data_IF_208348083840
#
_entry.id   IF_208348083840
#
_cell.length_a   1.000
_cell.length_b   1.000
_cell.length_c   1.000
_cell.angle_alpha   90.00
_cell.angle_beta   90.00
_cell.angle_gamma   90.00
#
_symmetry.space_group_name_H-M   'P 1'
#
loop_
_entity.id
_entity.type
_entity.pdbx_description
1 polymer ?
#
# COMPACT_ATOMS: atom_id res chain seq x y z
N UNK A 1 88.35 -3.75 -21.33
CA UNK A 1 87.77 -4.12 -20.28
C UNK A 1 86.69 -3.47 -21.04
N UNK A 2 85.47 -4.26 -21.39
CA UNK A 2 84.05 -3.93 -21.45
C UNK A 2 83.28 -4.33 -20.30
N UNK A 3 82.25 -3.70 -18.96
CA UNK A 3 81.76 -3.48 -18.59
C UNK A 3 80.32 -4.49 -18.89
N UNK A 4 79.69 -5.93 -18.91
CA UNK A 4 78.27 -6.12 -18.88
C UNK A 4 77.59 -5.42 -17.90
N UNK A 5 76.67 -4.70 -18.26
CA UNK A 5 75.55 -4.28 -17.94
C UNK A 5 74.80 -5.84 -17.49
N UNK A 6 73.64 -5.71 -16.40
CA UNK A 6 72.90 -6.94 -16.12
C UNK A 6 71.74 -7.11 -16.57
N UNK A 7 71.29 -7.70 -17.45
CA UNK A 7 69.93 -7.38 -17.78
C UNK A 7 68.62 -7.20 -16.64
N UNK A 8 68.05 -6.77 -16.68
CA UNK A 8 66.49 -6.41 -16.02
C UNK A 8 65.81 -7.05 -16.25
N UNK A 9 65.33 -7.77 -15.22
CA UNK A 9 64.75 -8.73 -15.00
C UNK A 9 62.98 -8.16 -15.20
N UNK A 10 62.80 -8.36 -16.23
CA UNK A 10 60.86 -8.15 -16.12
C UNK A 10 60.06 -7.98 -15.26
N UNK A 11 60.43 -7.14 -14.44
CA UNK A 11 59.41 -6.77 -13.52
C UNK A 11 57.37 -7.43 -13.55
N UNK A 12 57.20 -8.36 -13.21
CA UNK A 12 56.19 -8.96 -13.29
C UNK A 12 55.04 -7.86 -13.39
N UNK A 13 54.55 -7.19 -14.77
CA UNK A 13 53.46 -6.24 -14.45
C UNK A 13 52.37 -7.18 -14.40
N UNK A 14 51.56 -6.82 -13.34
CA UNK A 14 50.46 -7.62 -13.07
C UNK A 14 49.49 -7.67 -13.93
N UNK A 15 48.97 -8.67 -14.91
CA UNK A 15 48.27 -8.31 -16.29
C UNK A 15 46.53 -7.55 -15.48
N UNK A 16 46.60 -7.08 -16.73
CA UNK A 16 45.13 -6.15 -16.76
C UNK A 16 43.81 -7.40 -15.33
N UNK A 17 43.78 -8.47 -15.33
CA UNK A 17 43.04 -9.31 -15.00
C UNK A 17 43.62 -9.50 -13.28
N UNK A 18 44.80 -9.27 -13.13
CA UNK A 18 45.22 -8.96 -11.58
C UNK A 18 44.44 -7.67 -10.70
N UNK A 19 44.38 -6.58 -11.89
CA UNK A 19 44.09 -5.34 -11.30
C UNK A 19 42.39 -5.71 -11.26
N UNK A 20 41.99 -5.55 -12.15
CA UNK A 20 40.43 -5.82 -12.01
C UNK A 20 40.00 -7.18 -10.91
N UNK A 21 40.84 -8.20 -10.15
CA UNK A 21 40.28 -8.46 -8.93
C UNK A 21 40.57 -7.87 -7.93
N UNK A 22 41.58 -6.98 -7.53
CA UNK A 22 41.81 -6.52 -6.77
C UNK A 22 40.56 -5.48 -6.47
N UNK A 23 40.14 -4.80 -7.93
CA UNK A 23 39.16 -3.89 -7.71
C UNK A 23 37.80 -4.39 -7.22
N UNK A 24 37.82 -5.39 -7.83
CA UNK A 24 36.53 -6.34 -7.05
C UNK A 24 36.39 -6.83 -5.51
N UNK A 25 37.23 -7.12 -4.99
CA UNK A 25 37.66 -7.15 -4.15
C UNK A 25 37.58 -6.08 -3.10
N UNK A 26 38.23 -4.58 -3.29
CA UNK A 26 37.88 -3.27 -2.89
C UNK A 26 36.15 -2.84 -2.84
N UNK A 27 35.88 -3.61 -4.28
CA UNK A 27 34.29 -3.15 -3.93
C UNK A 27 33.80 -3.93 -3.13
N UNK A 28 33.96 -5.04 -3.21
CA UNK A 28 33.48 -6.22 -1.73
C UNK A 28 33.63 -5.59 -0.56
N UNK A 29 34.59 -5.31 -0.34
CA UNK A 29 35.05 -4.75 1.23
C UNK A 29 34.12 -3.22 1.49
N UNK A 30 34.01 -2.72 0.50
CA UNK A 30 33.27 -0.70 0.52
C UNK A 30 31.83 -1.35 0.33
N UNK A 31 31.18 -1.99 -0.46
CA UNK A 31 29.69 -2.49 0.02
C UNK A 31 29.59 -3.13 1.72
N UNK A 32 30.58 -3.92 2.28
CA UNK A 32 30.35 -4.46 3.48
C UNK A 32 30.74 -3.00 4.95
N UNK A 33 31.11 -2.34 4.29
CA UNK A 33 31.33 -1.06 5.14
C UNK A 33 30.63 -0.24 4.60
N UNK A 34 29.58 -0.28 3.34
CA UNK A 34 28.41 1.20 3.21
C UNK A 34 27.15 0.32 3.51
N UNK A 35 27.04 -0.73 4.31
CA UNK A 35 25.58 -1.13 5.37
C UNK A 35 25.71 -0.03 6.11
N UNK A 36 25.42 1.08 5.90
CA UNK A 36 24.76 2.14 6.01
C UNK A 36 23.13 0.82 6.79
N UNK A 37 23.38 0.77 8.21
CA UNK A 37 22.36 -0.13 9.13
C UNK A 37 21.68 1.22 9.31
N UNK A 38 20.46 1.45 8.40
CA UNK A 38 19.66 2.55 8.81
C UNK A 38 19.04 2.71 10.21
N UNK A 39 20.02 3.61 10.52
CA UNK A 39 20.12 4.00 12.38
C UNK A 39 18.13 4.01 12.49
N UNK A 40 17.63 2.79 13.05
CA UNK A 40 16.04 2.28 13.74
C UNK A 40 16.27 2.96 14.75
N UNK A 41 16.46 4.45 14.89
CA UNK A 41 15.26 5.45 15.75
C UNK A 41 14.61 4.61 17.03
N UNK A 42 15.41 4.17 18.06
CA UNK A 42 14.65 2.86 18.96
C UNK A 42 13.47 3.97 19.83
N UNK A 43 13.50 5.53 19.60
CA UNK A 43 12.38 6.37 20.35
C UNK A 43 11.37 5.98 19.17
N UNK A 44 11.17 6.52 18.30
CA UNK A 44 9.84 6.07 17.06
C UNK A 44 9.70 4.68 17.39
N UNK A 45 10.49 3.61 17.43
CA UNK A 45 10.00 1.97 17.79
C UNK A 45 8.77 2.00 19.22
N UNK A 46 10.10 2.56 20.12
CA UNK A 46 8.88 2.51 21.30
C UNK A 46 7.46 3.62 21.40
N UNK A 47 7.19 4.23 20.70
CA UNK A 47 6.59 5.47 20.33
C UNK A 47 5.58 4.66 19.72
N UNK A 48 5.82 4.06 18.56
CA UNK A 48 5.30 3.00 17.90
C UNK A 48 4.10 2.11 18.54
N UNK A 49 5.22 1.36 19.29
CA UNK A 49 4.74 0.32 20.11
C UNK A 49 3.57 1.32 21.29
N UNK A 50 3.84 2.25 22.25
CA UNK A 50 2.84 2.20 22.88
C UNK A 50 2.03 3.27 22.26
N UNK A 51 1.77 3.99 21.03
CA UNK A 51 0.52 4.32 19.97
C UNK A 51 -0.25 2.78 19.58
N UNK A 52 0.38 1.92 19.64
CA UNK A 52 -0.03 0.78 18.47
C UNK A 52 -1.69 1.02 18.02
N UNK A 53 -2.34 0.76 19.13
CA UNK A 53 -3.92 0.98 18.93
C UNK A 53 -4.10 2.37 18.96
N UNK A 54 -4.10 3.51 19.06
CA UNK A 54 -4.45 4.91 19.01
C UNK A 54 -3.52 5.61 17.57
N UNK A 55 -2.69 4.68 16.96
CA UNK A 55 -1.83 5.65 15.82
C UNK A 55 -2.55 5.82 14.26
N UNK A 56 -2.82 6.89 13.94
CA UNK A 56 -3.36 7.23 12.62
C UNK A 56 -1.90 7.38 11.69
N UNK A 57 -2.20 6.16 10.51
CA UNK A 57 -1.06 6.35 9.88
C UNK A 57 -1.54 7.56 8.51
N UNK A 58 -0.42 7.78 8.50
CA UNK A 58 -1.01 8.60 7.14
C UNK A 58 0.22 8.78 5.64
N UNK A 59 -0.21 8.55 4.78
CA UNK A 59 0.05 7.98 3.63
C UNK A 59 1.20 9.45 3.40
N UNK A 60 2.50 9.72 3.84
CA UNK A 60 3.55 10.85 3.69
C UNK A 60 4.24 10.36 2.18
N UNK A 61 3.71 11.27 1.06
CA UNK A 61 4.46 11.45 -0.24
C UNK A 61 5.38 13.01 -0.07
N UNK A 62 6.74 12.34 -1.12
CA UNK A 62 7.55 13.41 -0.69
C UNK A 62 7.41 14.53 -2.24
N UNK A 63 7.53 15.74 -1.95
CA UNK A 63 7.61 16.73 -3.24
C UNK A 63 8.40 16.20 -4.35
N UNK A 64 9.54 15.71 -4.04
CA UNK A 64 10.46 15.24 -4.65
C UNK A 64 9.59 13.81 -5.81
N UNK A 65 9.07 12.95 -5.30
CA UNK A 65 8.81 11.97 -5.65
C UNK A 65 7.42 12.59 -6.89
N UNK A 66 7.17 13.65 -6.44
CA UNK A 66 5.91 14.29 -7.09
C UNK A 66 6.75 15.16 -8.28
N UNK A 67 7.49 15.73 -8.05
CA UNK A 67 8.46 16.90 -9.35
C UNK A 67 9.33 16.04 -10.50
N UNK A 68 8.62 15.21 -11.38
CA UNK A 68 9.40 14.52 -12.00
C UNK A 68 9.06 15.90 -13.36
N UNK A 69 9.92 15.31 -14.76
CA UNK A 69 10.02 16.30 -15.72
C UNK A 69 8.68 15.85 -16.55
N UNK A 70 7.64 14.67 -16.33
CA UNK A 70 6.60 14.40 -16.92
C UNK A 70 5.78 15.15 -15.63
N UNK A 71 5.64 15.29 -14.66
CA UNK A 71 4.95 16.34 -13.48
C UNK A 71 4.65 17.29 -13.97
N UNK A 72 5.44 18.08 -14.61
CA UNK A 72 5.72 19.80 -14.89
C UNK A 72 4.93 19.76 -16.24
N UNK A 73 4.85 18.91 -16.92
CA UNK A 73 3.73 19.66 -18.00
C UNK A 73 2.32 19.17 -17.65
N UNK A 74 1.84 18.61 -16.42
CA UNK A 74 0.73 18.02 -16.50
C UNK A 74 -0.16 19.12 -16.53
N UNK A 75 -1.39 19.27 -16.71
CA UNK A 75 -2.33 20.53 -16.19
C UNK A 75 -3.03 20.12 -14.94
N UNK A 76 -2.08 20.41 -13.60
CA UNK A 76 -2.33 19.61 -12.55
C UNK A 76 -3.89 20.19 -11.85
N UNK A 77 -4.62 21.59 -12.50
CA UNK A 77 -5.46 22.02 -11.49
C UNK A 77 -6.88 20.95 -12.19
N UNK A 78 -6.74 20.36 -13.80
CA UNK A 78 -7.61 19.51 -14.48
C UNK A 78 -7.37 18.08 -13.90
N UNK A 79 -5.58 17.48 -13.19
CA UNK A 79 -5.49 16.38 -12.78
C UNK A 79 -6.22 16.54 -11.29
N UNK A 80 -5.76 17.69 -10.38
CA UNK A 80 -6.54 17.22 -9.13
C UNK A 80 -7.91 16.94 -9.34
N UNK A 81 -9.15 17.70 -9.67
CA UNK A 81 -9.96 18.05 -10.06
C UNK A 81 -10.57 16.41 -10.44
N UNK A 82 -10.00 15.82 -11.55
CA UNK A 82 -10.08 14.66 -11.46
C UNK A 82 -10.21 13.46 -10.76
N UNK A 83 -8.86 13.34 -10.05
CA UNK A 83 -8.87 12.68 -9.03
C UNK A 83 -9.53 12.81 -7.64
N UNK A 84 -9.64 13.93 -7.50
CA UNK A 84 -10.90 13.98 -5.88
C UNK A 84 -12.52 13.71 -6.58
N UNK A 85 -12.53 13.90 -7.98
CA UNK A 85 -13.63 13.14 -8.15
C UNK A 85 -13.77 11.49 -8.23
N UNK A 86 -12.16 11.14 -8.83
CA UNK A 86 -12.26 9.84 -8.56
C UNK A 86 -12.51 8.94 -7.29
N UNK A 87 -12.09 9.95 -6.54
CA UNK A 87 -11.52 9.59 -4.91
C UNK A 87 -12.95 9.29 -4.20
N UNK A 88 -13.57 10.84 -4.65
CA UNK A 88 -15.32 10.43 -3.64
C UNK A 88 -15.85 9.66 -4.48
N UNK A 89 -16.17 9.33 -5.96
CA UNK A 89 -16.77 8.22 -6.62
C UNK A 89 -16.64 6.62 -6.06
N UNK A 90 -15.03 6.91 -5.66
CA UNK A 90 -14.75 5.57 -5.66
C UNK A 90 -15.15 5.22 -3.91
N UNK A 91 -15.16 5.91 -3.22
CA UNK A 91 -15.58 5.87 -1.35
C UNK A 91 -17.40 5.48 -1.80
N UNK A 92 -17.89 6.51 -2.71
CA UNK A 92 -19.82 5.97 -2.54
C UNK A 92 -19.65 4.36 -3.00
N UNK A 93 -18.67 4.02 -4.70
CA UNK A 93 -19.20 2.74 -5.10
C UNK A 93 -18.47 1.87 -3.81
N UNK A 94 -17.44 2.24 -2.90
CA UNK A 94 -16.93 0.85 -2.25
C UNK A 94 -18.29 1.06 -0.55
N UNK A 95 -18.40 2.10 -0.46
CA UNK A 95 -19.43 2.01 0.50
C UNK A 95 -20.81 1.36 -0.23
N UNK A 96 -21.43 1.82 -1.42
CA UNK A 96 -23.15 0.61 -2.01
C UNK A 96 -22.82 -0.59 -1.75
N UNK A 97 -21.23 -1.15 -2.12
CA UNK A 97 -21.01 -2.46 -2.59
C UNK A 97 -21.11 -3.37 -0.90
N UNK A 98 -20.78 -2.38 -0.23
CA UNK A 98 -20.28 -3.16 1.20
C UNK A 98 -21.66 -3.05 1.64
N UNK A 99 -22.61 -2.09 2.05
CA UNK A 99 -23.94 -1.94 2.38
C UNK A 99 -24.63 -2.92 1.97
N UNK A 100 -24.61 -3.23 0.58
CA UNK A 100 -25.58 -4.16 -0.66
C UNK A 100 -24.82 -5.84 -0.06
N UNK A 101 -23.48 -5.81 0.39
CA UNK A 101 -23.38 -7.14 0.76
C UNK A 101 -24.11 -7.33 2.02
N UNK A 102 -23.97 -6.63 2.97
CA UNK A 102 -24.53 -6.87 4.25
C UNK A 102 -25.77 -6.79 4.49
N UNK A 103 -26.62 -6.29 3.40
CA UNK A 103 -27.94 -6.52 3.06
C UNK A 103 -28.37 -7.93 2.77
N UNK A 104 -27.46 -8.46 1.75
CA UNK A 104 -27.40 -9.90 1.53
C UNK A 104 -26.82 -10.45 2.26
N UNK A 105 -26.18 -10.54 3.43
CA UNK A 105 -25.39 -11.46 4.77
C UNK A 105 -24.36 -12.30 3.86
N UNK A 106 -23.64 -11.62 3.08
CA UNK A 106 -22.09 -11.88 2.14
C UNK A 106 -21.60 -11.14 2.84
N UNK A 107 -20.07 -11.99 2.89
CA UNK A 107 -18.94 -11.60 4.03
C UNK A 107 -18.42 -10.13 3.11
N UNK A 108 -17.84 -8.95 3.50
CA UNK A 108 -16.97 -7.74 3.18
C UNK A 108 -15.30 -8.14 3.00
N UNK A 109 -15.04 -8.13 1.75
CA UNK A 109 -13.79 -8.87 1.87
C UNK A 109 -12.97 -7.70 2.50
N UNK A 110 -11.76 -7.73 2.44
CA UNK A 110 -10.44 -7.18 3.30
C UNK A 110 -10.45 -5.66 3.04
N UNK A 111 -10.21 -4.67 3.14
CA UNK A 111 -10.45 -3.15 2.05
C UNK A 111 -9.05 -2.52 1.93
N UNK A 112 -8.38 -3.91 0.94
CA UNK A 112 -6.73 -3.40 0.90
C UNK A 112 -6.41 -2.37 0.26
N UNK A 113 -5.15 -2.18 -0.41
CA UNK A 113 -4.86 -1.10 -1.67
C UNK A 113 -5.78 -1.34 -2.96
N UNK A 114 -5.86 -2.90 -2.99
CA UNK A 114 -6.29 -3.58 -4.39
C UNK A 114 -7.66 -3.21 -4.49
N UNK A 115 -8.23 -3.22 -3.21
CA UNK A 115 -10.09 -3.06 -3.55
C UNK A 115 -10.08 -1.56 -3.39
N UNK A 116 -9.64 -0.82 -3.36
CA UNK A 116 -9.70 0.90 -3.60
C UNK A 116 -9.35 1.11 -5.31
N UNK A 117 -8.09 0.18 -5.70
CA UNK A 117 -7.63 0.24 -6.69
C UNK A 117 -8.64 -0.14 -7.68
N UNK A 118 -9.25 -0.45 -7.79
CA UNK A 118 -10.12 -1.56 -8.40
C UNK A 118 -11.46 -0.51 -8.89
N UNK A 119 -11.94 0.14 -8.09
CA UNK A 119 -12.81 1.10 -7.40
C UNK A 119 -12.74 2.03 -7.89
N UNK A 120 -11.29 3.09 -7.63
CA UNK A 120 -10.63 3.97 -8.97
C UNK A 120 -11.00 3.41 -10.26
N UNK A 121 -10.33 2.20 -10.88
CA UNK A 121 -10.61 1.93 -12.22
C UNK A 121 -12.13 1.96 -12.63
N UNK A 122 -13.05 1.68 -11.82
CA UNK A 122 -14.35 1.27 -12.02
C UNK A 122 -15.00 2.37 -13.03
N UNK A 123 -14.76 3.61 -11.76
CA UNK A 123 -15.60 4.79 -11.71
C UNK A 123 -14.94 5.54 -12.62
N UNK A 124 -13.17 5.11 -13.30
CA UNK A 124 -12.74 6.45 -14.24
C UNK A 124 -13.47 5.57 -15.52
N UNK A 125 -13.06 4.32 -16.06
CA UNK A 125 -13.19 3.93 -17.05
C UNK A 125 -14.48 3.08 -17.22
N UNK A 126 -15.48 3.23 -16.57
CA UNK A 126 -16.86 2.71 -16.88
C UNK A 126 -16.78 1.19 -17.16
N UNK A 127 -15.95 0.66 -16.78
CA UNK A 127 -15.71 -0.94 -17.08
C UNK A 127 -15.94 -1.77 -15.59
N UNK A 128 -16.83 -2.42 -14.78
CA UNK A 128 -16.44 -2.87 -14.06
C UNK A 128 -15.69 -4.57 -14.13
N UNK A 129 -14.66 -4.27 -13.03
CA UNK A 129 -13.67 -5.39 -13.00
C UNK A 129 -14.28 -6.26 -11.68
N UNK A 130 -14.66 -7.27 -11.90
CA UNK A 130 -15.44 -8.18 -10.58
C UNK A 130 -16.42 -9.30 -10.85
N UNK A 131 -16.85 -9.73 -9.89
CA UNK A 131 -18.00 -10.72 -9.79
C UNK A 131 -19.21 -10.08 -10.37
N UNK A 132 -20.50 -10.93 -10.02
CA UNK A 132 -21.53 -10.78 -10.29
C UNK A 132 -22.05 -9.51 -8.84
N UNK A 133 -21.51 -9.96 -7.93
CA UNK A 133 -22.31 -8.90 -6.96
C UNK A 133 -21.92 -7.36 -6.68
N UNK A 134 -20.51 -7.42 -7.55
CA UNK A 134 -19.97 -5.87 -8.02
C UNK A 134 -20.32 -5.53 -9.00
N UNK A 135 -21.05 -6.31 -9.74
CA UNK A 135 -21.63 -5.45 -11.36
C UNK A 135 -22.64 -5.26 -10.62
N UNK A 136 -23.30 -5.39 -10.11
CA UNK A 136 -25.11 -5.14 -9.69
C UNK A 136 -24.81 -3.80 -8.54
N UNK A 137 -23.46 -3.93 -8.00
CA UNK A 137 -23.24 -2.79 -7.23
C UNK A 137 -22.97 -1.37 -8.41
N UNK A 138 -22.03 -1.38 -9.27
CA UNK A 138 -21.89 -0.31 -10.24
C UNK A 138 -23.06 -0.12 -11.37
N UNK A 139 -24.05 -1.41 -11.03
CA UNK A 139 -25.38 -0.82 -11.69
C UNK A 139 -25.80 -0.10 -10.96
N UNK A 140 -25.95 -0.37 -9.73
CA UNK A 140 -27.00 0.75 -8.98
C UNK A 140 -26.37 2.25 -8.68
N UNK A 141 -24.88 2.10 -8.31
CA UNK A 141 -24.31 3.30 -8.54
C UNK A 141 -24.56 4.31 -9.58
N UNK A 142 -24.50 3.75 -10.93
CA UNK A 142 -24.51 4.46 -12.23
C UNK A 142 -25.90 5.00 -12.13
N UNK A 143 -27.13 4.22 -11.27
CA UNK A 143 -28.67 4.84 -11.96
C UNK A 143 -28.57 6.47 -10.78
N UNK A 144 -27.49 6.72 -9.77
CA UNK A 144 -28.17 7.45 -9.22
C UNK A 144 -26.65 8.89 -9.85
N UNK A 145 -26.37 8.58 -11.09
CA UNK A 145 -25.07 9.28 -11.76
C UNK A 145 -26.04 10.19 -12.40
N UNK A 146 -26.02 11.26 -12.64
CA UNK A 146 -26.70 12.21 -13.21
C UNK A 146 -26.64 12.15 -15.09
N UNK A 147 -27.64 11.85 -15.96
CA UNK A 147 -27.41 12.09 -17.04
C UNK A 147 -26.46 13.00 -17.99
N UNK A 148 -25.83 12.82 -18.55
CA UNK A 148 -24.62 13.35 -19.06
C UNK A 148 -23.26 13.87 -18.40
N UNK A 149 -23.25 13.86 -17.17
CA UNK A 149 -22.64 14.04 -16.74
C UNK A 149 -20.74 12.95 -17.15
N UNK A 150 -20.10 13.49 -17.23
CA UNK A 150 -18.97 12.27 -17.82
C UNK A 150 -18.19 11.57 -16.48
N UNK A 151 -17.92 10.31 -16.71
CA UNK A 151 -17.22 9.77 -15.48
C UNK A 151 -15.48 10.73 -15.20
N UNK A 152 -15.28 10.96 -14.07
CA UNK A 152 -13.73 11.56 -13.92
C UNK A 152 -12.54 10.56 -15.05
N UNK A 153 -11.62 11.64 -15.23
CA UNK A 153 -10.49 11.37 -16.86
C UNK A 153 -9.43 10.38 -16.36
N UNK A 154 -9.22 9.61 -16.06
CA UNK A 154 -8.09 8.85 -15.48
C UNK A 154 -6.22 9.09 -16.45
N UNK A 155 -6.82 9.97 -17.80
CA UNK A 155 -5.36 9.77 -18.74
C UNK A 155 -4.00 10.29 -17.81
N UNK A 156 -4.31 10.91 -17.26
CA UNK A 156 -2.80 11.58 -16.88
C UNK A 156 -2.82 10.34 -15.07
N UNK A 157 -3.59 10.17 -14.55
CA UNK A 157 -3.76 9.44 -13.72
C UNK A 157 -3.03 8.23 -13.57
N UNK A 158 -3.69 7.67 -14.41
CA UNK A 158 -3.14 6.10 -14.87
C UNK A 158 -2.02 6.22 -15.28
N UNK A 159 -0.81 7.16 -15.68
CA UNK A 159 0.64 6.75 -15.91
C UNK A 159 1.61 6.59 -14.77
N UNK A 160 0.82 6.24 -13.48
CA UNK A 160 1.75 5.61 -12.40
C UNK A 160 1.17 6.54 -11.38
N UNK A 161 0.31 7.55 -10.76
CA UNK A 161 -0.27 7.92 -9.78
C UNK A 161 -1.49 7.54 -9.30
N UNK A 162 -2.13 6.47 -9.94
CA UNK A 162 -3.69 5.88 -9.09
C UNK A 162 -2.91 5.09 -8.31
N UNK A 163 -1.65 5.01 -7.74
CA UNK A 163 -1.36 3.68 -6.54
C UNK A 163 -1.33 4.77 -5.25
N UNK A 164 -1.35 5.89 -5.17
CA UNK A 164 -1.12 6.79 -4.56
C UNK A 164 -2.76 7.01 -3.64
N UNK A 165 -3.78 7.66 -4.54
CA UNK A 165 -5.17 7.80 -4.03
C UNK A 165 -5.51 6.17 -3.24
N UNK A 166 -5.35 4.96 -3.73
CA UNK A 166 -5.72 3.78 -3.61
C UNK A 166 -5.31 3.65 -2.09
N UNK A 167 -3.57 3.91 -2.05
CA UNK A 167 -3.31 3.98 -0.92
C UNK A 167 -3.34 4.50 0.30
N UNK A 168 -3.92 5.72 0.15
CA UNK A 168 -4.31 6.82 0.97
C UNK A 168 -5.62 6.47 1.30
N UNK A 169 -6.69 5.94 0.72
CA UNK A 169 -8.21 5.35 0.78
C UNK A 169 -7.93 4.10 1.62
N UNK A 170 -7.21 3.48 1.66
CA UNK A 170 -6.62 1.91 2.24
C UNK A 170 -6.46 2.89 3.80
N UNK A 171 -5.24 3.23 3.67
CA UNK A 171 -5.02 4.21 5.33
C UNK A 171 -6.21 4.74 5.68
N UNK A 172 -6.72 5.60 5.06
CA UNK A 172 -7.54 6.49 5.72
C UNK A 172 -8.90 5.32 6.04
N UNK A 173 -9.37 4.87 5.53
CA UNK A 173 -10.22 3.49 5.83
C UNK A 173 -10.01 2.80 7.01
N UNK A 174 -8.86 2.46 7.18
CA UNK A 174 -7.87 1.61 8.17
C UNK A 174 -8.04 2.63 9.87
N UNK A 175 -8.09 4.12 9.44
CA UNK A 175 -8.31 4.97 10.94
C UNK A 175 -9.48 4.65 10.96
N UNK A 176 -10.05 4.86 10.06
CA UNK A 176 -11.56 5.24 10.54
C UNK A 176 -12.45 4.23 11.13
N UNK A 177 -11.89 3.00 11.17
CA UNK A 177 -12.07 1.30 11.49
C UNK A 177 -11.84 2.01 12.89
N UNK A 178 -10.71 1.97 12.95
CA UNK A 178 -9.94 1.95 14.07
C UNK A 178 -10.18 3.03 15.32
N UNK A 179 -10.86 4.40 14.35
CA UNK A 179 -10.99 5.30 15.86
C UNK A 179 -12.39 5.67 16.11
N UNK A 180 -12.91 5.20 14.88
CA UNK A 180 -14.99 5.53 15.03
C UNK A 180 -15.66 4.63 14.98
N UNK A 181 -15.35 3.16 14.42
CA UNK A 181 -16.43 2.16 13.77
C UNK A 181 -16.30 1.68 14.89
N UNK A 182 -15.45 0.52 15.81
CA UNK A 182 -15.44 0.06 17.07
C UNK A 182 -15.87 0.82 18.38
N UNK A 183 -15.71 1.95 17.99
CA UNK A 183 -16.35 3.00 19.06
C UNK A 183 -17.73 2.54 18.90
N UNK A 184 -18.10 3.34 17.45
CA UNK A 184 -19.68 3.70 17.34
C UNK A 184 -20.67 2.01 17.24
N UNK A 185 -19.68 0.53 17.05
CA UNK A 185 -20.14 -0.34 17.02
C UNK A 185 -19.81 -1.03 18.85
N UNK A 186 -19.30 -0.36 19.52
CA UNK A 186 -19.37 -1.07 21.27
C UNK A 186 -20.86 -0.39 21.71
N UNK A 187 -21.02 0.88 21.61
CA UNK A 187 -21.95 1.68 21.94
C UNK A 187 -23.32 1.16 21.54
N UNK A 188 -23.60 0.86 20.00
CA UNK A 188 -24.67 -0.13 19.40
C UNK A 188 -25.08 -0.89 20.54
N UNK A 189 -24.41 -2.13 20.50
CA UNK A 189 -23.96 -3.76 21.12
C UNK A 189 -24.67 -3.24 22.29
N UNK A 190 -24.18 -2.38 23.40
CA UNK A 190 -24.43 -2.08 24.96
C UNK A 190 -26.02 -1.23 24.97
N UNK A 191 -26.25 -1.25 23.52
CA UNK A 191 -27.73 0.06 23.57
C UNK A 191 -28.13 -1.22 23.16
N UNK A 192 -28.06 -2.23 22.03
CA UNK A 192 -29.36 -3.29 22.29
C UNK A 192 -29.48 -4.13 22.35
N UNK A 193 -28.21 -4.69 23.70
CA UNK A 193 -28.15 -6.22 24.59
C UNK A 193 -28.21 -5.72 25.93
N UNK A 194 -28.39 -4.29 25.99
CA UNK A 194 -28.53 -3.56 27.67
C UNK A 194 -27.39 -4.41 28.60
N UNK A 195 -25.89 -4.49 27.98
CA UNK A 195 -24.95 -5.28 28.47
C UNK A 195 -23.92 -4.15 28.84
N UNK A 196 -23.44 -4.54 29.80
CA UNK A 196 -21.86 -3.85 31.19
C UNK A 196 -20.88 -3.47 29.25
N UNK A 197 -20.33 -2.41 29.96
CA UNK A 197 -19.03 -2.33 28.62
C UNK A 197 -18.33 -3.40 28.54
N UNK A 198 -17.69 -4.13 29.91
CA UNK A 198 -16.91 -5.16 29.83
C UNK A 198 -17.60 -6.38 29.00
N UNK A 199 -18.43 -6.64 29.04
CA UNK A 199 -19.21 -7.99 27.92
C UNK A 199 -19.20 -7.28 27.07
N UNK A 200 -19.68 -6.60 26.28
CA UNK A 200 -19.67 -6.14 25.29
C UNK A 200 -18.20 -6.59 24.73
N UNK A 201 -17.19 -6.45 25.07
CA UNK A 201 -15.87 -6.96 24.04
C UNK A 201 -15.72 -8.20 24.03
N UNK A 202 -16.41 -8.98 24.99
CA UNK A 202 -16.45 -10.43 24.46
C UNK A 202 -17.93 -11.05 23.17
N UNK A 203 -18.58 -9.89 22.68
CA UNK A 203 -19.10 -9.71 21.46
C UNK A 203 -18.73 -9.64 20.05
N UNK A 204 -17.02 -9.01 20.15
CA UNK A 204 -16.16 -8.99 19.13
C UNK A 204 -15.41 -10.27 18.79
N UNK A 205 -15.59 -10.71 17.43
CA UNK A 205 -14.64 -11.49 17.09
C UNK A 205 -13.47 -11.69 17.85
N UNK A 206 -12.48 -12.78 18.58
CA UNK A 206 -11.15 -12.51 19.46
C UNK A 206 -10.14 -12.35 18.46
N UNK A 207 -9.17 -11.67 18.73
CA UNK A 207 -7.81 -11.54 17.64
C UNK A 207 -7.61 -12.41 16.59
N UNK A 208 -7.69 -13.74 17.11
CA UNK A 208 -7.43 -15.04 16.67
C UNK A 208 -8.23 -15.37 15.46
N UNK A 209 -9.30 -14.46 14.91
CA UNK A 209 -10.68 -14.94 13.94
C UNK A 209 -9.86 -13.45 12.84
N UNK A 210 -9.15 -12.61 12.90
CA UNK A 210 -8.87 -11.44 12.48
C UNK A 210 -7.86 -11.64 11.64
N UNK A 211 -6.87 -12.88 12.05
CA UNK A 211 -5.80 -13.09 10.70
C UNK A 211 -6.13 -14.52 9.95
N UNK A 212 -6.10 -14.13 8.44
CA UNK A 212 -6.17 -15.43 8.10
C UNK A 212 -5.00 -16.45 8.25
N UNK A 213 -5.53 -17.64 9.24
CA UNK A 213 -4.74 -18.70 9.24
C UNK A 213 -3.22 -18.57 8.13
N UNK A 214 -2.03 -18.33 8.04
CA UNK A 214 -1.40 -18.44 7.20
C UNK A 214 -1.22 -20.44 7.44
N UNK A 215 -1.27 -21.35 6.31
CA UNK A 215 -1.23 -22.49 6.56
C UNK A 215 0.21 -22.69 6.19
N UNK A 216 1.22 -22.82 7.57
CA UNK A 216 2.53 -23.59 7.84
C UNK A 216 2.53 -24.79 6.53
N UNK A 217 2.68 -24.51 5.58
CA UNK A 217 2.68 -26.14 4.92
C UNK A 217 3.89 -26.49 6.10
N UNK A 218 3.19 -27.85 6.72
CA UNK A 218 3.83 -28.87 7.09
C UNK A 218 4.90 -29.65 5.95
N UNK A 219 5.55 -29.54 5.76
CA UNK A 219 6.49 -30.33 5.13
C UNK A 219 6.78 -31.75 5.98
N UNK A 220 5.71 -32.26 5.64
CA UNK A 220 6.04 -33.64 6.28
C UNK A 220 7.18 -34.42 5.11
N UNK A 221 7.89 -34.73 5.42
CA UNK A 221 9.21 -35.88 5.29
C UNK A 221 8.53 -36.74 5.99
N UNK A 222 8.73 -38.25 5.50
CA UNK A 222 8.77 -39.09 5.75
C UNK A 222 7.53 -40.23 5.38
N UNK A 223 6.92 -40.62 4.37
CA UNK A 223 8.45 -42.57 4.28
C UNK A 223 8.19 -42.39 2.74
#
# INVERSE_FOLDING_TARGET
>A
MATKRPRLDAEDDPGPNSQVKKIEDISSELSHLTTETKRRRQDVAARRAANADKDVSVVKTSLKSFCTEQSKTLPWEEVLKDMNKMVLEAYVLANTHNVRLCHLRLPVKPLTQNFFHQRLLTVSSGRPLGNKHFRASVELYNSWHAAGVPPASNRYIARGWQHNPALQMKTNSENAVTLNFYRRLHKQIKRSYYIDGSEAYLMYPTHEQRLPRRQTASASSAD
#
